data_IF_927750119358
#
_entry.id   IF_927750119358
#
_cell.length_a   1.000
_cell.length_b   1.000
_cell.length_c   1.000
_cell.angle_alpha   90.00
_cell.angle_beta   90.00
_cell.angle_gamma   90.00
#
_symmetry.space_group_name_H-M   'P 1'
#
loop_
_entity.id
_entity.type
_entity.pdbx_description
1 polymer ?
#
# COMPACT_ATOMS: atom_id res chain seq x y z
N UNK A 1 -38.25 15.70 50.75
CA UNK A 1 -37.56 15.32 49.79
C UNK A 1 -36.03 16.28 48.93
N UNK A 2 -35.14 15.22 49.01
CA UNK A 2 -34.07 16.64 48.63
C UNK A 2 -33.99 15.68 47.29
N UNK A 3 -34.04 16.28 46.41
CA UNK A 3 -34.01 15.22 45.07
C UNK A 3 -32.88 15.79 44.38
N UNK A 4 -31.72 14.65 44.34
CA UNK A 4 -30.56 14.41 44.00
C UNK A 4 -30.54 15.21 41.90
N UNK A 5 -29.80 15.90 41.67
CA UNK A 5 -29.94 16.28 40.22
C UNK A 5 -28.62 15.50 39.63
N UNK A 6 -28.96 14.44 38.71
CA UNK A 6 -27.64 14.06 38.31
C UNK A 6 -27.39 14.81 36.91
N UNK A 7 -26.33 16.14 36.69
CA UNK A 7 -26.13 16.35 35.51
C UNK A 7 -24.96 15.38 34.71
N UNK A 8 -25.24 14.79 33.93
CA UNK A 8 -24.93 13.62 33.32
C UNK A 8 -24.02 14.24 32.11
N UNK A 9 -22.95 14.98 32.28
CA UNK A 9 -21.78 15.64 31.16
C UNK A 9 -21.70 14.22 30.24
N UNK A 10 -22.56 14.33 28.87
CA UNK A 10 -22.51 13.57 27.87
C UNK A 10 -21.35 14.06 27.58
N UNK A 11 -19.75 13.18 27.60
CA UNK A 11 -18.96 13.43 26.91
C UNK A 11 -18.98 13.65 24.95
N UNK A 12 -18.49 14.73 24.39
CA UNK A 12 -18.79 14.45 22.86
C UNK A 12 -17.57 13.18 22.65
N UNK A 13 -18.43 12.40 21.63
CA UNK A 13 -17.33 11.21 21.33
C UNK A 13 -16.33 11.45 19.88
N UNK A 14 -15.08 11.37 20.42
CA UNK A 14 -14.21 11.43 19.52
C UNK A 14 -13.43 9.95 19.00
N UNK A 15 -13.03 10.46 18.26
CA UNK A 15 -12.49 9.29 16.62
C UNK A 15 -10.69 9.62 16.87
N UNK A 16 -10.13 8.59 17.29
CA UNK A 16 -8.80 8.30 17.31
C UNK A 16 -7.98 8.19 15.70
N UNK A 17 -7.32 8.28 15.98
CA UNK A 17 -6.48 7.31 14.81
C UNK A 17 -6.13 6.41 15.55
N UNK A 18 -5.04 5.02 14.60
CA UNK A 18 -4.76 3.82 14.97
C UNK A 18 -3.46 3.33 14.56
N UNK A 19 -2.72 3.80 13.93
CA UNK A 19 -1.38 3.39 13.28
C UNK A 19 -0.85 3.04 14.53
N UNK A 20 0.42 2.15 14.45
CA UNK A 20 1.06 0.99 15.12
C UNK A 20 2.10 2.55 16.11
N UNK A 21 1.75 2.25 17.45
CA UNK A 21 2.65 2.70 18.23
C UNK A 21 2.34 1.91 19.79
N UNK A 22 3.14 1.50 20.06
CA UNK A 22 3.63 0.64 21.02
C UNK A 22 3.90 1.13 22.18
N UNK A 23 4.72 1.99 22.03
CA UNK A 23 5.62 2.69 23.45
C UNK A 23 5.92 4.18 23.19
N UNK A 24 5.81 4.91 24.38
CA UNK A 24 5.93 6.34 24.13
C UNK A 24 6.72 6.67 23.68
N UNK A 25 6.63 7.91 22.52
CA UNK A 25 7.61 8.33 21.62
C UNK A 25 7.93 7.99 20.49
N UNK A 26 8.73 8.80 19.25
CA UNK A 26 9.09 8.61 18.08
C UNK A 26 9.73 6.95 17.64
N UNK A 27 9.49 5.93 17.08
CA UNK A 27 10.46 5.08 16.37
C UNK A 27 10.04 4.62 14.91
N UNK A 28 11.05 4.01 14.53
CA UNK A 28 10.35 2.95 13.36
C UNK A 28 8.97 2.33 13.91
N UNK A 29 8.61 2.00 13.04
CA UNK A 29 6.95 1.16 13.14
C UNK A 29 6.06 1.79 14.70
N UNK A 30 6.28 3.19 14.65
CA UNK A 30 5.83 3.70 15.81
C UNK A 30 5.38 5.33 15.38
N UNK A 31 4.00 5.45 15.40
CA UNK A 31 3.19 6.24 14.79
C UNK A 31 2.60 7.91 15.20
N UNK A 32 3.08 7.85 16.82
CA UNK A 32 2.64 8.88 17.75
C UNK A 32 1.04 9.01 17.80
N UNK A 33 0.33 7.57 17.93
CA UNK A 33 -1.08 7.97 18.02
C UNK A 33 -1.59 7.83 18.96
N UNK A 34 -0.53 6.98 20.05
CA UNK A 34 -1.58 7.11 21.64
C UNK A 34 -1.52 8.69 22.40
N UNK A 35 -2.53 8.90 22.96
CA UNK A 35 -2.65 9.99 23.86
C UNK A 35 -1.72 10.76 24.64
N UNK A 36 -0.58 10.03 25.13
CA UNK A 36 1.05 10.52 25.79
C UNK A 36 1.54 11.08 24.53
N UNK A 37 1.59 10.69 23.01
CA UNK A 37 2.40 11.45 22.28
C UNK A 37 1.62 12.54 21.53
N UNK A 38 0.44 12.89 21.97
CA UNK A 38 -0.47 13.79 21.59
C UNK A 38 -1.03 13.31 19.96
N UNK A 39 -1.34 12.13 20.15
CA UNK A 39 -1.79 11.39 18.99
C UNK A 39 -2.82 12.00 18.20
N UNK A 40 -3.80 12.03 16.78
CA UNK A 40 -4.46 12.53 16.47
C UNK A 40 -5.59 12.14 16.71
N UNK A 41 -7.14 13.39 17.11
CA UNK A 41 -8.11 12.86 17.51
C UNK A 41 -9.15 14.25 17.12
N UNK A 42 -10.45 13.62 17.21
CA UNK A 42 -11.12 14.72 16.05
C UNK A 42 -12.75 14.41 17.33
N UNK A 43 -12.91 15.44 17.45
CA UNK A 43 -14.45 15.26 18.24
C UNK A 43 -15.38 15.45 16.70
N UNK A 44 -16.25 14.34 16.96
CA UNK A 44 -17.73 13.74 15.95
C UNK A 44 -17.98 14.94 15.81
N UNK A 45 -18.60 15.42 14.71
CA UNK A 45 -19.50 16.00 14.65
C UNK A 45 -21.11 15.68 12.89
N UNK A 46 -21.64 16.12 13.19
CA UNK A 46 -22.76 15.79 12.41
C UNK A 46 -22.44 16.24 10.59
N UNK A 47 -21.98 15.16 9.87
CA UNK A 47 -21.78 15.28 8.45
C UNK A 47 -20.60 15.78 7.79
N UNK A 48 -19.57 15.53 8.40
CA UNK A 48 -18.06 15.80 8.41
C UNK A 48 -17.25 14.54 8.47
N UNK A 49 -17.21 13.54 7.62
CA UNK A 49 -16.40 12.38 7.76
C UNK A 49 -16.03 12.30 6.21
N UNK A 50 -15.12 10.97 6.45
CA UNK A 50 -14.48 10.17 5.66
C UNK A 50 -15.52 9.12 5.06
N UNK A 51 -15.27 8.79 4.27
CA UNK A 51 -16.21 7.21 3.19
C UNK A 51 -17.84 7.26 3.69
N UNK A 52 -18.11 6.35 4.52
CA UNK A 52 -19.48 5.90 4.43
C UNK A 52 -20.01 6.25 5.97
N UNK A 53 -19.51 5.91 7.31
CA UNK A 53 -19.68 6.20 8.57
C UNK A 53 -18.32 6.44 9.29
N UNK A 54 -18.70 6.90 10.29
CA UNK A 54 -17.94 7.83 11.52
C UNK A 54 -18.42 7.10 12.95
N UNK A 55 -18.04 6.42 13.10
CA UNK A 55 -17.70 6.09 14.78
C UNK A 55 -16.72 6.79 15.62
N UNK A 56 -16.82 6.50 17.14
CA UNK A 56 -15.58 6.99 18.20
C UNK A 56 -15.68 5.86 19.36
N UNK A 57 -14.49 6.39 19.98
CA UNK A 57 -13.98 5.41 20.94
C UNK A 57 -13.37 6.17 22.18
N UNK A 58 -13.47 5.34 23.27
CA UNK A 58 -12.66 6.19 24.40
C UNK A 58 -11.70 6.08 24.68
N UNK A 59 -10.78 5.95 23.86
CA UNK A 59 -8.91 6.08 23.60
C UNK A 59 -8.32 5.62 22.48
N UNK A 60 -7.62 6.04 21.89
CA UNK A 60 -6.97 5.48 20.67
C UNK A 60 -6.01 3.81 20.79
N UNK A 61 -6.58 3.36 19.63
CA UNK A 61 -6.22 1.56 19.79
C UNK A 61 -5.38 1.20 19.01
N UNK A 62 -4.34 1.49 18.91
CA UNK A 62 -3.09 1.49 18.17
C UNK A 62 -2.83 -0.39 17.96
N UNK A 63 -2.98 -0.24 16.69
CA UNK A 63 -2.93 -1.76 15.81
C UNK A 63 -1.43 -2.26 14.64
N UNK A 64 -1.15 -3.41 14.59
CA UNK A 64 -0.02 -3.51 13.84
C UNK A 64 -0.40 -3.39 12.18
N UNK A 65 -1.75 -3.16 12.36
CA UNK A 65 -2.30 -3.57 10.73
C UNK A 65 -3.03 -1.88 10.16
N UNK A 66 -3.51 -1.39 11.60
CA UNK A 66 -4.06 -0.05 11.22
C UNK A 66 -5.95 -0.58 11.27
N UNK A 67 -5.98 -1.28 12.23
CA UNK A 67 -7.14 -1.71 12.38
C UNK A 67 -7.60 -2.63 13.90
N UNK A 68 -7.64 -1.79 14.41
CA UNK A 68 -7.34 -1.78 16.14
C UNK A 68 -8.51 -1.35 16.52
N UNK A 69 -9.31 -0.30 16.27
CA UNK A 69 -10.67 0.40 16.78
C UNK A 69 -11.45 -0.56 15.85
N UNK A 70 -11.52 -1.17 14.96
CA UNK A 70 -12.07 -2.11 14.50
C UNK A 70 -12.51 -3.70 14.69
N UNK A 71 -12.03 -3.63 15.65
CA UNK A 71 -12.23 -4.85 17.17
C UNK A 71 -13.63 -4.28 17.93
N UNK A 72 -14.06 -3.97 17.98
CA UNK A 72 -15.69 -3.39 18.16
C UNK A 72 -16.58 -3.81 17.87
N UNK A 73 -16.48 -3.59 16.66
CA UNK A 73 -17.93 -4.23 15.23
C UNK A 73 -18.94 -4.18 15.31
N UNK A 74 -18.44 -2.25 15.58
CA UNK A 74 -19.88 -1.39 14.90
C UNK A 74 -19.57 -1.50 13.78
N UNK A 75 -20.61 -3.05 12.97
CA UNK A 75 -20.68 -1.87 11.28
C UNK A 75 -21.73 -0.87 11.00
N UNK A 76 -21.35 0.10 10.10
CA UNK A 76 -19.86 -0.37 9.35
C UNK A 76 -19.02 0.15 9.65
N UNK A 77 -17.52 -0.64 9.91
CA UNK A 77 -16.03 -0.18 9.58
C UNK A 77 -16.10 1.51 8.93
N UNK A 78 -15.58 2.51 9.71
CA UNK A 78 -15.03 3.59 9.52
C UNK A 78 -14.03 3.86 9.08
N UNK A 79 -12.66 2.55 8.37
CA UNK A 79 -11.82 2.85 7.75
C UNK A 79 -12.07 3.10 6.08
N UNK A 80 -13.32 3.43 5.65
CA UNK A 80 -14.31 3.02 4.63
C UNK A 80 -13.69 4.36 3.54
N UNK A 81 -13.14 5.34 3.77
CA UNK A 81 -12.70 6.58 3.21
C UNK A 81 -12.20 5.95 1.74
N UNK A 82 -11.29 4.91 1.99
CA UNK A 82 -10.94 4.48 0.79
C UNK A 82 -11.31 3.36 0.13
N UNK A 83 -11.73 2.97 -0.73
CA UNK A 83 -12.33 1.91 -1.61
C UNK A 83 -11.46 0.69 -1.70
N UNK A 84 -10.68 0.28 -2.25
CA UNK A 84 -9.72 -0.28 -2.29
C UNK A 84 -8.01 -0.18 -1.20
N UNK A 85 -7.73 0.18 -0.74
CA UNK A 85 -6.93 0.65 0.26
C UNK A 85 -5.80 -0.08 0.00
N UNK A 86 -5.66 -1.46 -0.22
CA UNK A 86 -4.75 -2.31 -0.69
C UNK A 86 -3.93 -2.28 -1.67
N UNK A 87 -4.61 -1.62 -2.95
CA UNK A 87 -4.54 -1.31 -4.65
C UNK A 87 -4.22 0.34 -4.36
N UNK A 88 -4.34 1.46 -3.49
CA UNK A 88 -5.16 2.81 -3.71
C UNK A 88 -3.63 3.30 -2.93
N UNK A 89 -3.01 2.19 -1.63
CA UNK A 89 -1.92 2.82 -1.34
C UNK A 89 -0.92 2.15 -1.30
N UNK A 90 -0.98 1.27 -2.70
CA UNK A 90 0.19 0.31 -3.39
C UNK A 90 1.15 1.20 -4.57
N UNK A 91 2.29 1.82 -3.43
CA UNK A 91 2.85 2.68 -4.61
C UNK A 91 4.06 2.14 -5.01
N UNK A 92 4.70 3.04 -5.90
CA UNK A 92 6.03 2.46 -6.76
C UNK A 92 6.84 4.16 -6.13
N UNK A 93 8.04 3.13 -5.89
CA UNK A 93 9.36 4.12 -5.84
C UNK A 93 9.31 5.50 -7.04
N UNK A 94 9.49 6.44 -7.08
CA UNK A 94 10.34 7.67 -8.38
C UNK A 94 8.56 7.93 -8.23
N UNK A 95 7.49 7.84 -8.15
CA UNK A 95 6.64 7.77 -8.81
C UNK A 95 5.66 9.17 -7.62
N UNK A 96 4.49 9.58 -8.23
CA UNK A 96 4.00 10.60 -7.52
C UNK A 96 2.69 9.80 -7.23
N UNK A 97 2.25 9.37 -6.32
CA UNK A 97 0.61 8.59 -6.42
C UNK A 97 -0.49 9.64 -5.99
N UNK A 98 -1.12 9.22 -6.44
CA UNK A 98 -2.65 10.26 -6.57
C UNK A 98 -3.47 8.84 -5.65
N UNK A 99 -4.48 9.65 -4.83
CA UNK A 99 -5.23 8.82 -3.43
C UNK A 99 -6.78 9.55 -3.74
N UNK A 100 -7.72 8.98 -4.36
CA UNK A 100 -9.27 9.09 -3.94
C UNK A 100 -9.82 9.24 -2.77
N UNK A 101 -10.53 9.89 -2.11
CA UNK A 101 -10.86 9.66 -0.39
C UNK A 101 -12.29 9.78 -0.74
N UNK A 102 -12.82 9.24 -0.29
CA UNK A 102 -14.99 9.46 -0.22
C UNK A 102 -14.68 10.43 1.00
N UNK A 103 -15.34 11.54 0.88
CA UNK A 103 -15.47 12.61 1.83
C UNK A 103 -17.23 12.73 1.60
N UNK A 104 -17.51 13.43 2.82
CA UNK A 104 -18.53 14.08 3.21
C UNK A 104 -18.38 14.98 3.97
N UNK A 105 -19.38 16.82 3.48
CA UNK A 105 -18.89 17.66 4.13
C UNK A 105 -20.13 18.74 3.91
N UNK A 106 -21.01 18.77 5.20
CA UNK A 106 -22.37 19.17 5.05
C UNK A 106 -22.27 20.87 6.44
N UNK A 107 -20.73 20.80 6.56
CA UNK A 107 -21.29 21.35 7.93
C UNK A 107 -21.60 22.89 7.96
N UNK A 108 -21.38 23.58 6.54
CA UNK A 108 -21.67 24.94 6.43
C UNK A 108 -20.41 25.79 6.00
N UNK A 109 -19.05 24.97 6.11
CA UNK A 109 -18.12 25.51 5.56
C UNK A 109 -17.06 24.62 5.24
N UNK A 110 -16.12 25.11 4.42
CA UNK A 110 -15.23 24.27 3.99
C UNK A 110 -14.65 24.10 4.64
N UNK A 111 -14.00 22.30 4.96
CA UNK A 111 -12.74 21.87 4.97
C UNK A 111 -11.76 21.47 4.48
N UNK A 112 -10.42 20.60 5.32
CA UNK A 112 -9.67 20.50 4.14
C UNK A 112 -9.45 19.01 4.83
N UNK A 113 -9.24 18.26 3.96
CA UNK A 113 -8.90 16.94 4.01
C UNK A 113 -7.09 16.71 3.77
N UNK A 114 -6.49 16.30 4.95
CA UNK A 114 -5.05 16.09 4.69
C UNK A 114 -4.68 14.75 4.67
N UNK A 115 -3.80 13.99 3.91
CA UNK A 115 -3.01 12.94 4.37
C UNK A 115 -1.25 12.80 4.09
N UNK A 116 -1.21 11.94 4.70
CA UNK A 116 0.13 11.21 4.99
C UNK A 116 0.43 10.24 4.24
N UNK A 117 2.14 9.70 3.92
CA UNK A 117 2.59 8.09 3.61
C UNK A 117 3.59 8.36 3.77
N UNK A 118 3.69 7.75 4.90
CA UNK A 118 5.09 7.44 5.69
C UNK A 118 6.26 7.16 4.59
N UNK A 119 6.87 7.68 3.83
CA UNK A 119 7.92 7.21 2.43
C UNK A 119 8.70 6.92 2.77
N UNK A 120 9.30 7.12 4.36
CA UNK A 120 10.57 7.01 4.57
C UNK A 120 11.02 5.94 5.98
N UNK A 121 9.61 5.20 6.31
CA UNK A 121 9.76 4.50 6.64
C UNK A 121 10.04 4.63 8.71
N UNK A 122 10.20 5.53 8.97
CA UNK A 122 11.08 6.11 10.39
C UNK A 122 9.77 6.48 11.35
N UNK A 123 8.68 6.09 11.02
CA UNK A 123 7.31 5.80 11.65
C UNK A 123 6.70 7.37 12.19
N UNK A 124 7.40 8.93 11.20
CA UNK A 124 6.82 9.94 11.52
C UNK A 124 6.48 10.44 9.91
N UNK A 125 5.14 11.12 10.29
CA UNK A 125 4.30 11.70 8.92
C UNK A 125 4.85 12.87 8.98
N UNK A 126 5.94 13.52 7.88
CA UNK A 126 6.22 14.50 8.02
C UNK A 126 5.43 15.88 6.53
N UNK A 127 5.84 16.39 6.90
CA UNK A 127 4.34 17.49 6.94
C UNK A 127 5.16 18.18 5.22
N UNK A 128 6.34 18.30 5.08
CA UNK A 128 7.05 18.63 3.96
C UNK A 128 7.29 17.70 3.14
N UNK A 129 7.52 16.29 3.31
CA UNK A 129 8.12 15.63 2.51
C UNK A 129 7.36 14.22 2.04
N UNK A 130 6.02 14.25 2.76
CA UNK A 130 5.34 13.23 2.44
C UNK A 130 3.19 13.72 2.77
N UNK A 131 3.31 14.74 2.74
CA UNK A 131 1.42 15.20 2.74
C UNK A 131 1.24 15.24 1.84
N UNK A 132 -0.21 15.48 1.17
CA UNK A 132 -0.98 16.14 0.42
C UNK A 132 -2.50 16.55 1.15
N UNK A 133 -2.68 17.74 0.46
CA UNK A 133 -3.69 18.18 1.18
C UNK A 133 -5.14 18.76 -0.18
N UNK A 134 -6.05 18.29 0.31
CA UNK A 134 -7.23 19.50 -0.26
C UNK A 134 -8.27 19.83 0.20
N UNK A 135 -8.90 21.26 -0.30
CA UNK A 135 -9.73 21.54 0.36
C UNK A 135 -11.04 20.66 -0.17
N UNK A 136 -12.51 20.34 1.10
CA UNK A 136 -13.58 19.86 0.82
C UNK A 136 -14.47 20.90 0.52
N UNK A 137 -15.28 20.91 -0.16
CA UNK A 137 -16.69 22.23 -0.16
C UNK A 137 -17.08 21.58 0.70
N UNK A 138 -18.24 22.86 0.90
CA UNK A 138 -19.64 22.48 1.85
C UNK A 138 -20.76 21.81 0.63
N UNK A 139 -21.66 21.10 0.97
CA UNK A 139 -22.19 20.26 0.40
C UNK A 139 -21.69 19.21 -0.20
N UNK A 140 -20.44 18.53 0.11
CA UNK A 140 -19.88 17.66 -0.90
C UNK A 140 -20.62 16.54 0.05
N UNK A 141 -20.99 15.07 -0.56
CA UNK A 141 -21.71 14.42 -0.18
C UNK A 141 -21.63 12.84 -1.03
N UNK A 142 -21.01 11.88 0.53
CA UNK A 142 -19.76 11.07 -0.42
C UNK A 142 -18.76 11.38 -1.84
N UNK A 143 -18.49 12.45 -2.11
CA UNK A 143 -17.75 12.90 -3.28
C UNK A 143 -16.24 12.54 -2.95
N UNK A 144 -15.83 12.22 -4.23
CA UNK A 144 -14.16 11.54 -4.39
C UNK A 144 -13.30 12.70 -4.66
N UNK A 145 -12.45 13.06 -3.85
CA UNK A 145 -11.38 14.08 -3.39
C UNK A 145 -9.92 13.22 -3.24
N UNK A 146 -9.60 14.02 -4.77
CA UNK A 146 -8.27 13.90 -4.89
C UNK A 146 -6.86 14.48 -4.32
N UNK A 147 -5.86 13.56 -3.35
CA UNK A 147 -5.03 13.60 -3.10
C UNK A 147 -3.83 13.40 -3.94
N UNK A 148 -3.51 14.44 -4.37
CA UNK A 148 -1.73 14.07 -5.76
C UNK A 148 -0.41 14.68 -4.21
N UNK A 149 0.17 12.74 -3.62
CA UNK A 149 1.26 13.11 -3.40
C UNK A 149 2.76 13.62 -3.78
N UNK A 150 3.74 13.98 -3.17
CA UNK A 150 4.81 14.47 -3.29
C UNK A 150 5.21 13.41 -4.48
N UNK A 151 6.54 13.18 -4.87
CA UNK A 151 7.12 11.90 -5.84
C UNK A 151 7.64 11.35 -4.35
N UNK A 152 7.75 9.60 -4.55
CA UNK A 152 8.08 8.80 -3.65
C UNK A 152 9.39 8.63 -3.93
N UNK A 153 11.03 9.25 -2.71
CA UNK A 153 12.07 8.96 -2.99
C UNK A 153 11.85 7.18 -2.81
N UNK A 154 13.35 7.43 -3.44
CA UNK A 154 14.08 5.69 -3.94
C UNK A 154 14.77 4.77 -1.97
N UNK A 155 14.52 5.72 -1.16
CA UNK A 155 15.71 5.29 -0.13
C UNK A 155 14.71 3.99 0.64
N UNK A 156 13.23 3.67 0.59
CA UNK A 156 12.84 3.02 1.40
C UNK A 156 11.58 2.43 0.32
N UNK A 157 11.81 0.44 0.11
CA UNK A 157 10.59 0.22 0.21
C UNK A 157 10.19 -1.31 0.80
N UNK A 158 8.80 -1.33 1.19
CA UNK A 158 8.53 -1.97 2.36
C UNK A 158 6.95 -1.80 2.89
N UNK A 159 6.34 -2.41 3.87
CA UNK A 159 5.14 -2.14 4.28
C UNK A 159 5.31 -0.67 5.21
N UNK A 160 4.73 0.04 5.32
CA UNK A 160 4.74 1.39 6.07
C UNK A 160 3.29 1.77 5.83
N UNK A 161 2.72 3.20 6.52
CA UNK A 161 1.74 4.00 6.96
C UNK A 161 1.00 4.81 6.62
N UNK A 162 -0.19 5.14 6.38
CA UNK A 162 -0.97 6.42 5.79
C UNK A 162 -2.06 6.91 6.67
N UNK A 163 -2.33 8.14 6.98
CA UNK A 163 -2.95 8.76 7.80
C UNK A 163 -3.45 9.80 6.87
N UNK A 164 -5.33 9.84 7.37
CA UNK A 164 -6.34 10.67 6.63
C UNK A 164 -6.74 11.48 7.65
N UNK A 165 -6.96 12.69 7.45
CA UNK A 165 -7.49 13.71 8.27
C UNK A 165 -8.57 14.54 7.80
N UNK A 166 -9.82 14.62 8.13
CA UNK A 166 -10.66 15.59 7.53
C UNK A 166 -11.04 16.47 8.70
N UNK A 167 -10.91 17.78 8.74
CA UNK A 167 -11.55 18.38 9.37
C UNK A 167 -12.00 20.13 8.78
N UNK A 168 -12.47 20.64 9.62
CA UNK A 168 -12.83 22.58 9.75
C UNK A 168 -11.74 23.04 10.13
N UNK A 169 -11.18 22.43 11.23
CA UNK A 169 -10.29 23.02 12.23
C UNK A 169 -8.47 22.65 10.94
N UNK A 170 -7.75 23.86 11.34
CA UNK A 170 -6.11 24.02 10.96
C UNK A 170 -5.29 23.01 11.65
N UNK A 171 -5.94 22.69 13.04
CA UNK A 171 -4.75 21.78 14.03
C UNK A 171 -4.66 20.41 13.04
N UNK A 172 -6.01 19.91 12.45
CA UNK A 172 -5.62 18.70 11.33
C UNK A 172 -4.93 18.43 10.15
N UNK A 173 -4.25 19.57 10.06
CA UNK A 173 -2.92 19.69 9.12
C UNK A 173 -2.15 19.46 9.14
N UNK A 174 -1.87 18.72 10.64
CA UNK A 174 -0.77 18.38 11.35
C UNK A 174 -1.02 16.31 11.52
N UNK A 175 -0.05 15.76 11.18
CA UNK A 175 -0.58 14.21 11.60
C UNK A 175 -0.93 13.78 12.89
N UNK A 176 -0.60 14.63 13.78
CA UNK A 176 -1.16 14.46 15.66
C UNK A 176 -1.87 15.57 16.43
N UNK A 177 -1.88 15.26 17.18
CA UNK A 177 -2.63 16.29 17.68
C UNK A 177 -4.26 16.57 17.98
N UNK A 178 -4.98 17.36 18.58
CA UNK A 178 -6.62 17.09 18.98
C UNK A 178 -7.24 18.53 18.06
N UNK A 179 -8.27 17.95 17.29
CA UNK A 179 -9.03 18.64 16.67
C UNK A 179 -10.47 18.78 16.42
N UNK A 180 -10.88 20.05 16.35
CA UNK A 180 -12.37 20.44 17.37
C UNK A 180 -13.51 19.70 16.37
N UNK A 181 -13.33 19.06 15.05
CA UNK A 181 -14.15 18.43 14.48
C UNK A 181 -13.51 17.21 13.62
N UNK A 182 -14.08 16.59 12.74
CA UNK A 182 -13.95 15.82 11.90
C UNK A 182 -13.66 14.84 12.42
N UNK A 183 -12.69 13.76 11.35
CA UNK A 183 -11.97 12.14 11.57
C UNK A 183 -11.14 12.65 10.91
N UNK A 184 -10.32 10.94 11.64
CA UNK A 184 -9.07 10.46 11.21
C UNK A 184 -9.38 9.35 11.03
N UNK A 185 -8.67 8.12 9.41
CA UNK A 185 -8.38 7.42 9.09
C UNK A 185 -6.95 6.73 8.86
N UNK A 186 -6.48 5.75 9.59
CA UNK A 186 -5.16 4.91 9.36
C UNK A 186 -5.21 3.93 8.49
N UNK A 187 -4.21 3.73 7.73
CA UNK A 187 -3.97 2.75 6.63
C UNK A 187 -2.81 2.23 6.59
N UNK A 188 -2.58 0.92 6.15
CA UNK A 188 -1.43 0.25 5.87
C UNK A 188 -1.03 0.90 4.52
N UNK A 189 -0.10 0.84 3.86
CA UNK A 189 0.47 1.34 3.16
C UNK A 189 2.08 0.08 2.41
N UNK A 190 1.84 -0.19 0.94
CA UNK A 190 3.26 -0.68 0.56
C UNK A 190 3.77 0.18 -0.41
N UNK A 191 5.26 0.61 -0.38
CA UNK A 191 5.96 0.92 -1.39
C UNK A 191 7.03 0.05 -2.03
N UNK A 192 6.59 -0.07 -2.99
CA UNK A 192 7.36 -1.11 -3.83
C UNK A 192 8.65 -0.74 -5.32
N UNK A 193 9.56 -1.13 -5.05
CA UNK A 193 11.26 -0.89 -5.88
C UNK A 193 10.55 -0.77 -7.46
N UNK A 194 11.17 -0.14 -8.14
CA UNK A 194 10.84 -0.08 -9.59
C UNK A 194 11.56 -1.01 -9.93
N UNK A 195 11.09 -2.66 -9.90
CA UNK A 195 11.64 -3.52 -11.04
C UNK A 195 12.77 -3.34 -12.27
N UNK A 196 13.77 -3.34 -11.90
CA UNK A 196 14.87 -2.69 -12.97
C UNK A 196 15.10 -3.93 -14.07
N UNK A 197 14.29 -4.14 -14.32
CA UNK A 197 14.73 -5.99 -15.09
C UNK A 197 15.99 -6.36 -14.99
N UNK A 198 16.29 -6.70 -13.69
CA UNK A 198 17.52 -7.37 -13.46
C UNK A 198 17.02 -8.68 -13.96
N UNK A 199 18.38 -9.28 -14.71
CA UNK A 199 18.60 -10.94 -14.98
C UNK A 199 19.03 -11.36 -13.29
N UNK A 200 17.88 -12.20 -13.40
CA UNK A 200 18.10 -12.98 -12.19
C UNK A 200 18.94 -14.22 -12.17
N UNK A 201 19.01 -14.91 -13.33
CA UNK A 201 19.95 -15.96 -13.49
C UNK A 201 20.29 -15.89 -14.87
N UNK A 202 21.16 -16.36 -15.47
CA UNK A 202 21.85 -16.53 -16.86
C UNK A 202 22.76 -17.67 -17.25
N UNK A 203 22.24 -18.61 -17.85
CA UNK A 203 22.94 -19.62 -17.79
C UNK A 203 22.82 -20.37 -19.41
N UNK A 204 24.20 -19.91 -19.80
CA UNK A 204 24.65 -20.32 -21.62
C UNK A 204 24.85 -22.04 -21.73
N UNK A 205 24.07 -22.59 -22.37
CA UNK A 205 24.25 -24.06 -22.52
C UNK A 205 24.76 -24.31 -24.16
N UNK A 206 25.70 -24.96 -24.37
CA UNK A 206 26.35 -24.93 -25.90
C UNK A 206 27.06 -26.14 -26.12
N UNK A 207 28.15 -26.51 -26.68
CA UNK A 207 29.01 -27.56 -27.70
C UNK A 207 29.33 -27.77 -26.17
N UNK A 208 29.12 -28.80 -25.61
CA UNK A 208 29.86 -29.28 -23.94
C UNK A 208 29.89 -28.27 -22.66
N UNK A 209 29.15 -27.11 -22.95
CA UNK A 209 28.88 -26.37 -21.53
C UNK A 209 28.05 -26.25 -21.41
N UNK A 210 27.27 -26.29 -19.96
CA UNK A 210 26.12 -26.21 -19.29
C UNK A 210 25.32 -27.27 -19.16
N UNK A 211 25.42 -28.81 -19.74
CA UNK A 211 25.04 -29.53 -20.16
C UNK A 211 24.58 -29.73 -21.48
N UNK A 212 24.93 -28.96 -22.18
CA UNK A 212 24.58 -28.51 -23.91
C UNK A 212 25.09 -29.89 -24.82
N UNK A 213 24.45 -30.11 -25.60
CA UNK A 213 24.98 -31.14 -26.74
C UNK A 213 26.78 -31.11 -27.11
N UNK A 214 27.13 -32.06 -27.95
CA UNK A 214 28.26 -31.75 -28.37
C UNK A 214 27.72 -31.24 -30.12
N UNK A 215 28.40 -30.19 -30.60
CA UNK A 215 27.72 -29.62 -31.46
C UNK A 215 29.32 -29.09 -32.73
N UNK A 216 29.14 -29.08 -33.37
CA UNK A 216 30.16 -29.06 -34.52
C UNK A 216 30.18 -27.35 -35.50
N UNK A 217 31.13 -27.09 -35.49
CA UNK A 217 30.68 -25.24 -36.21
C UNK A 217 30.25 -25.30 -37.52
N UNK A 218 29.06 -24.80 -37.52
CA UNK A 218 28.11 -24.38 -38.61
C UNK A 218 26.65 -25.36 -38.42
N UNK A 219 26.42 -26.07 -37.42
CA UNK A 219 25.26 -27.37 -37.30
C UNK A 219 24.23 -26.21 -36.93
N UNK A 220 24.37 -24.92 -36.64
CA UNK A 220 23.10 -24.44 -36.34
C UNK A 220 22.04 -24.56 -35.04
N UNK A 221 22.65 -25.50 -34.58
CA UNK A 221 21.58 -25.56 -33.12
C UNK A 221 20.95 -24.21 -32.37
N UNK A 222 19.46 -24.44 -32.17
CA UNK A 222 18.98 -23.32 -31.71
C UNK A 222 18.36 -22.28 -33.07
N UNK A 223 18.83 -22.93 -34.24
CA UNK A 223 17.48 -22.55 -35.40
C UNK A 223 16.41 -22.27 -35.35
N UNK A 224 15.93 -23.59 -34.78
CA UNK A 224 14.22 -23.38 -34.53
C UNK A 224 14.20 -24.29 -32.76
N UNK A 225 13.42 -23.80 -32.29
CA UNK A 225 12.36 -24.41 -31.45
C UNK A 225 11.17 -24.79 -31.15
N UNK A 226 11.00 -25.58 -30.41
CA UNK A 226 9.44 -25.83 -29.64
C UNK A 226 9.37 -26.64 -28.41
N UNK A 227 8.55 -25.72 -27.76
CA UNK A 227 7.76 -26.36 -26.55
C UNK A 227 7.55 -27.71 -26.76
N UNK A 228 7.58 -29.35 -26.15
CA UNK A 228 7.16 -30.70 -25.90
C UNK A 228 5.73 -30.70 -25.28
N UNK A 229 5.83 -29.67 -23.78
CA UNK A 229 5.48 -29.91 -22.58
C UNK A 229 6.39 -31.25 -21.74
N UNK A 230 5.79 -31.53 -21.08
CA UNK A 230 6.54 -32.78 -20.16
C UNK A 230 6.70 -33.71 -20.52
N UNK A 231 7.47 -34.30 -21.05
CA UNK A 231 8.09 -35.48 -21.93
C UNK A 231 8.55 -36.97 -21.11
N UNK A 232 9.05 -36.56 -20.12
CA UNK A 232 9.86 -37.30 -18.52
C UNK A 232 9.01 -37.49 -17.51
N UNK A 233 8.46 -36.67 -17.81
CA UNK A 233 6.97 -36.34 -16.11
C UNK A 233 7.81 -36.24 -14.97
N UNK A 234 8.50 -35.25 -15.04
CA UNK A 234 9.20 -34.96 -13.92
C UNK A 234 8.35 -33.25 -13.23
N UNK A 235 7.01 -32.81 -13.96
CA UNK A 235 6.14 -32.11 -13.79
C UNK A 235 7.42 -30.60 -13.98
N UNK A 236 8.41 -30.38 -15.15
CA UNK A 236 8.59 -29.48 -15.36
C UNK A 236 8.56 -29.56 -16.97
N UNK A 237 8.41 -28.58 -18.54
CA UNK A 237 7.76 -28.76 -19.78
C UNK A 237 9.33 -28.81 -20.44
N UNK A 238 9.18 -29.45 -21.81
CA UNK A 238 10.50 -30.17 -22.25
C UNK A 238 10.59 -29.16 -23.33
N UNK A 239 11.88 -29.07 -24.31
CA UNK A 239 12.05 -28.91 -25.41
C UNK A 239 12.49 -29.16 -26.14
N UNK A 240 12.15 -29.15 -27.88
CA UNK A 240 12.74 -29.73 -28.99
C UNK A 240 13.33 -28.73 -29.59
N UNK A 241 14.85 -28.32 -29.50
CA UNK A 241 15.74 -27.83 -30.27
C UNK A 241 16.39 -28.42 -32.06
N UNK A 242 16.26 -27.66 -32.86
CA UNK A 242 16.44 -28.08 -33.96
C UNK A 242 18.14 -27.95 -34.14
N UNK A 243 19.15 -28.15 -34.83
CA UNK A 243 19.87 -28.27 -35.49
C UNK A 243 20.12 -28.68 -37.27
N UNK A 244 19.85 -27.57 -37.98
CA UNK A 244 19.37 -28.00 -39.17
C UNK A 244 20.32 -28.12 -40.27
N UNK A 245 21.68 -28.32 -39.87
CA UNK A 245 23.16 -28.51 -40.44
C UNK A 245 23.78 -29.61 -39.79
N UNK A 246 23.30 -30.08 -38.97
CA UNK A 246 23.77 -31.30 -38.37
C UNK A 246 24.60 -32.30 -39.19
N UNK A 247 25.53 -32.58 -39.76
CA UNK A 247 26.13 -33.61 -40.00
C UNK A 247 26.79 -34.99 -39.43
N UNK A 248 25.85 -35.53 -38.67
CA UNK A 248 25.32 -36.62 -37.86
C UNK A 248 25.28 -37.04 -38.66
N UNK A 249 25.84 -38.59 -39.48
CA UNK A 249 25.15 -39.49 -40.23
C UNK A 249 25.84 -38.96 -41.80
N UNK A 250 25.69 -38.02 -42.06
CA UNK A 250 26.17 -37.08 -43.18
C UNK A 250 25.41 -35.54 -43.89
N UNK A 251 25.83 -35.57 -44.78
CA UNK A 251 25.88 -33.72 -45.06
C UNK A 251 24.84 -33.06 -44.90
N UNK A 252 25.23 -32.10 -43.93
CA UNK A 252 23.45 -31.60 -43.63
C UNK A 252 22.15 -32.40 -43.25
N UNK A 253 21.77 -33.41 -43.00
CA UNK A 253 21.29 -34.15 -42.39
C UNK A 253 19.96 -33.35 -41.20
N UNK A 254 20.87 -32.87 -40.67
CA UNK A 254 20.15 -32.07 -39.62
C UNK A 254 19.87 -32.95 -38.11
N UNK A 255 19.19 -32.45 -37.19
CA UNK A 255 19.49 -33.35 -36.03
C UNK A 255 18.10 -32.54 -35.56
N UNK A 256 17.54 -32.92 -34.05
CA UNK A 256 16.56 -32.39 -33.18
C UNK A 256 17.38 -33.07 -31.81
N UNK A 257 17.70 -31.89 -31.13
CA UNK A 257 17.79 -32.91 -29.91
C UNK A 257 16.46 -32.11 -28.94
N UNK A 258 16.05 -33.12 -27.91
CA UNK A 258 15.32 -32.67 -26.77
C UNK A 258 15.99 -32.63 -25.69
N UNK A 259 15.54 -31.51 -24.96
CA UNK A 259 16.36 -31.17 -23.68
C UNK A 259 15.15 -31.26 -22.46
N UNK A 260 15.30 -32.26 -21.46
CA UNK A 260 15.20 -32.15 -20.59
C UNK A 260 15.06 -31.08 -19.50
N UNK A 261 14.44 -30.46 -19.43
CA UNK A 261 14.56 -29.24 -18.31
C UNK A 261 14.22 -29.43 -16.79
N UNK A 262 15.05 -28.62 -15.98
CA UNK A 262 15.14 -29.43 -14.80
C UNK A 262 14.37 -27.63 -13.63
#
# INVERSE_FOLDING_TARGET
DRGAVHVLFMQPSVDFGDAPDSDPGTAAGNYNTLSVDDGPSHIIVQGLFLGGTVDGEDEAAPSTTADGDDIDKAIPDDEDGLRNPTEDLRITVGTQPVVNVTVTNTTGSEATLSGWIDYNGDGVFDNIAERAQATVADGSDSDLVQLSFPTVPVNFAGTTFARFRLSTDSAAENPTGFAVDGEVEDYRASITEIGTGRVDHSLKTGHQIGGGPALVDGDRFGGSVAWLGDVDGDGVGDVAVGAYNDDTGGYNRGAVYVLFLN
#
